data_IF_742742249108
#
_entry.id   IF_742742249108
#
_cell.length_a   1.000
_cell.length_b   1.000
_cell.length_c   1.000
_cell.angle_alpha   90.00
_cell.angle_beta   90.00
_cell.angle_gamma   90.00
#
_symmetry.space_group_name_H-M   'P 1'
#
loop_
_entity.id
_entity.type
_entity.pdbx_description
1 polymer ?
#
# COMPACT_ATOMS: atom_id res chain seq x y z
N UNK A 1 13.59 -56.21 -35.12
CA UNK A 1 12.49 -55.14 -35.09
C UNK A 1 12.77 -54.53 -33.49
N UNK A 2 13.62 -53.38 -33.37
CA UNK A 2 14.15 -53.47 -31.85
C UNK A 2 13.32 -51.83 -31.48
N UNK A 3 12.54 -51.66 -30.92
CA UNK A 3 11.61 -50.68 -30.48
C UNK A 3 12.32 -49.75 -29.50
N UNK A 4 13.10 -48.61 -29.69
CA UNK A 4 13.51 -47.70 -28.79
C UNK A 4 12.58 -46.63 -28.16
N UNK A 5 11.96 -47.25 -26.91
CA UNK A 5 11.39 -46.16 -26.15
C UNK A 5 12.02 -45.08 -25.79
N UNK A 6 11.69 -43.57 -25.95
CA UNK A 6 12.13 -42.58 -25.85
C UNK A 6 11.68 -42.30 -24.41
N UNK A 7 12.77 -42.06 -23.13
CA UNK A 7 12.15 -41.31 -22.01
C UNK A 7 12.03 -40.14 -21.97
N UNK A 8 11.15 -39.50 -22.25
CA UNK A 8 11.07 -37.79 -22.46
C UNK A 8 11.36 -37.22 -20.60
N UNK A 9 12.29 -36.81 -20.12
CA UNK A 9 12.18 -36.37 -19.05
C UNK A 9 11.90 -34.79 -18.82
N UNK A 10 10.89 -34.79 -18.07
CA UNK A 10 10.09 -33.51 -18.27
C UNK A 10 10.85 -32.84 -16.47
N UNK A 11 11.98 -32.20 -16.97
CA UNK A 11 12.24 -31.14 -15.90
C UNK A 11 11.56 -30.24 -15.32
N UNK A 12 10.33 -30.61 -14.70
CA UNK A 12 9.38 -29.68 -13.87
C UNK A 12 10.45 -28.34 -13.19
N UNK A 13 10.88 -27.55 -13.82
CA UNK A 13 11.54 -26.26 -12.67
C UNK A 13 10.80 -25.57 -11.78
N UNK A 14 10.50 -25.59 -10.69
CA UNK A 14 10.00 -24.91 -10.18
C UNK A 14 10.71 -23.64 -9.82
N UNK A 15 10.36 -22.17 -10.31
CA UNK A 15 10.58 -21.21 -10.57
C UNK A 15 10.65 -20.61 -8.83
N UNK A 16 12.15 -20.63 -8.00
CA UNK A 16 11.19 -20.09 -6.72
C UNK A 16 10.89 -18.24 -7.01
N UNK A 17 9.82 -18.03 -6.65
CA UNK A 17 9.72 -16.30 -6.77
C UNK A 17 10.86 -15.89 -5.79
N UNK A 18 11.80 -15.17 -6.12
CA UNK A 18 12.98 -14.58 -5.38
C UNK A 18 11.91 -13.43 -4.27
N UNK A 19 12.08 -13.43 -2.90
CA UNK A 19 11.59 -12.15 -2.31
C UNK A 19 12.21 -11.34 -2.16
N UNK A 20 11.54 -10.34 -2.70
CA UNK A 20 12.21 -8.92 -2.87
C UNK A 20 12.63 -8.52 -1.93
N UNK A 21 13.59 -8.23 -1.95
CA UNK A 21 14.40 -6.60 -0.41
C UNK A 21 13.26 -6.07 -0.85
N UNK A 22 12.38 -5.45 1.07
CA UNK A 22 11.39 -4.53 1.38
C UNK A 22 13.16 -3.44 1.72
N UNK A 23 12.60 -2.04 1.28
CA UNK A 23 13.46 -1.36 1.75
C UNK A 23 13.33 -0.81 3.47
N UNK A 24 14.71 -0.59 3.89
CA UNK A 24 14.54 -0.61 5.37
C UNK A 24 14.07 1.08 5.76
N UNK A 25 12.71 0.68 6.85
CA UNK A 25 12.74 2.11 7.55
C UNK A 25 13.49 2.87 8.73
N UNK A 26 13.91 3.82 8.78
CA UNK A 26 13.88 4.41 9.93
C UNK A 26 13.41 3.82 11.18
N UNK A 27 13.75 3.72 12.33
CA UNK A 27 12.97 3.50 14.05
C UNK A 27 12.29 4.77 13.79
N UNK A 28 10.87 4.48 14.32
CA UNK A 28 9.88 5.64 14.20
C UNK A 28 9.12 6.58 13.45
N UNK A 29 9.73 5.55 12.10
CA UNK A 29 9.25 6.59 10.54
C UNK A 29 7.22 5.62 11.08
N UNK A 30 6.96 6.84 10.64
CA UNK A 30 4.99 6.48 10.44
C UNK A 30 4.59 7.39 10.25
N UNK A 31 3.68 6.64 9.14
CA UNK A 31 2.42 7.71 8.11
C UNK A 31 0.97 8.15 9.53
N UNK A 32 0.42 9.09 9.43
CA UNK A 32 -0.84 9.41 9.67
C UNK A 32 -1.89 9.91 8.88
N UNK A 33 -2.79 9.55 9.19
CA UNK A 33 -4.00 10.69 8.24
C UNK A 33 -4.49 12.05 9.41
N UNK A 34 -3.76 12.95 9.01
CA UNK A 34 -3.89 14.53 9.63
C UNK A 34 -5.58 14.37 9.47
N UNK A 35 -6.15 14.20 8.49
CA UNK A 35 -7.59 14.81 8.23
C UNK A 35 -8.45 13.50 7.50
N UNK A 36 -9.75 13.30 7.49
CA UNK A 36 -10.62 13.10 8.84
C UNK A 36 -10.01 12.49 9.64
N UNK A 37 -10.65 13.37 11.12
CA UNK A 37 -10.03 12.61 12.02
C UNK A 37 -10.70 11.47 12.21
N UNK A 38 -10.06 10.37 13.62
CA UNK A 38 -10.94 9.64 14.00
C UNK A 38 -12.58 9.88 14.43
N UNK A 39 -13.34 8.85 14.07
CA UNK A 39 -14.98 9.13 14.54
C UNK A 39 -15.82 10.33 13.72
N UNK A 40 -15.07 10.80 12.88
CA UNK A 40 -15.64 12.30 11.91
C UNK A 40 -16.67 11.69 11.02
N UNK A 41 -17.89 12.49 11.23
CA UNK A 41 -18.98 12.68 10.12
C UNK A 41 -18.69 13.58 9.26
N UNK A 42 -18.13 13.15 7.99
CA UNK A 42 -17.86 13.98 6.56
C UNK A 42 -18.84 13.87 5.64
N UNK A 43 -18.80 14.63 4.86
CA UNK A 43 -19.46 14.67 3.56
C UNK A 43 -18.72 13.67 2.38
N UNK A 44 -19.34 13.26 1.14
CA UNK A 44 -18.29 13.11 0.09
C UNK A 44 -18.62 13.97 -1.15
N UNK A 45 -17.13 14.05 -1.70
CA UNK A 45 -16.08 13.75 -1.48
C UNK A 45 -15.60 14.05 -0.52
N UNK A 46 -14.72 13.29 0.31
CA UNK A 46 -13.93 13.38 1.25
C UNK A 46 -12.00 13.77 0.71
N UNK A 47 -11.57 15.14 1.88
CA UNK A 47 -10.61 15.44 1.28
C UNK A 47 -9.52 14.87 2.70
N UNK A 48 -8.58 14.03 1.84
CA UNK A 48 -7.77 12.85 2.98
C UNK A 48 -6.54 13.40 2.76
N UNK A 49 -5.82 13.90 4.11
CA UNK A 49 -4.56 14.93 4.24
C UNK A 49 -3.52 13.57 4.90
N UNK A 50 -2.38 13.89 4.26
CA UNK A 50 -1.49 12.59 4.49
C UNK A 50 -0.13 13.25 5.57
N UNK A 51 -0.26 12.61 6.64
CA UNK A 51 1.13 13.13 7.42
C UNK A 51 2.38 12.16 7.47
N UNK A 52 3.59 12.18 7.09
CA UNK A 52 4.74 11.20 7.24
C UNK A 52 5.82 11.71 7.97
N UNK A 53 6.13 10.97 9.28
CA UNK A 53 7.32 11.35 10.04
C UNK A 53 8.46 10.20 9.94
N UNK A 54 9.90 11.12 10.18
CA UNK A 54 11.11 10.19 10.00
C UNK A 54 11.31 9.98 8.70
N UNK A 55 10.57 10.01 7.49
CA UNK A 55 11.09 9.78 6.06
C UNK A 55 10.72 10.79 5.33
N UNK A 56 10.55 10.75 3.93
CA UNK A 56 10.47 11.53 3.00
C UNK A 56 9.41 10.98 2.05
N UNK A 57 8.41 11.87 1.28
CA UNK A 57 8.23 11.65 0.12
C UNK A 57 8.09 11.70 -1.16
N UNK A 58 8.50 10.50 -2.04
CA UNK A 58 8.86 10.65 -3.61
C UNK A 58 8.14 9.75 -4.14
N UNK A 59 8.15 10.11 -5.79
CA UNK A 59 6.78 9.50 -6.41
C UNK A 59 7.81 7.82 -6.63
N UNK A 60 6.85 7.22 -6.87
CA UNK A 60 6.83 5.97 -7.49
C UNK A 60 8.18 5.67 -8.43
N UNK A 61 9.06 4.67 -8.58
CA UNK A 61 9.91 4.38 -9.46
C UNK A 61 11.15 5.49 -9.14
N UNK A 62 11.33 6.53 -8.41
CA UNK A 62 12.36 7.18 -7.52
C UNK A 62 12.90 6.41 -6.71
N UNK A 63 14.21 5.76 -6.41
CA UNK A 63 15.25 4.84 -5.52
C UNK A 63 15.99 5.29 -4.75
N UNK A 64 15.40 6.48 -3.60
CA UNK A 64 16.18 7.10 -3.07
C UNK A 64 15.82 6.47 -1.14
N UNK A 65 16.99 6.66 -0.66
CA UNK A 65 16.74 6.13 1.07
C UNK A 65 16.08 7.01 1.66
N UNK A 66 15.22 6.26 2.57
CA UNK A 66 14.16 7.10 3.41
C UNK A 66 13.05 7.78 2.65
N UNK A 67 12.56 7.03 1.50
CA UNK A 67 11.60 7.78 1.29
C UNK A 67 10.98 6.53 0.76
N UNK A 68 9.33 6.97 -0.17
CA UNK A 68 8.02 5.67 -0.16
C UNK A 68 7.09 7.42 -0.78
N UNK A 69 6.17 6.67 -1.31
CA UNK A 69 5.05 7.05 -1.54
C UNK A 69 3.51 6.53 -0.94
N UNK A 70 2.61 7.16 -0.56
CA UNK A 70 1.34 7.32 0.13
C UNK A 70 0.52 5.80 -0.90
N UNK A 71 -0.15 4.64 0.33
CA UNK A 71 -1.14 3.88 -0.26
C UNK A 71 -2.09 4.38 0.55
N UNK A 72 -3.46 4.43 0.41
CA UNK A 72 -5.00 4.49 1.12
C UNK A 72 -5.64 3.54 0.52
N UNK A 73 -5.75 2.53 2.11
CA UNK A 73 -6.64 1.59 2.22
C UNK A 73 -8.09 1.83 2.75
N UNK A 74 -8.73 1.65 2.19
CA UNK A 74 -10.52 1.62 2.05
C UNK A 74 -10.92 0.70 1.91
N UNK A 75 -11.43 0.25 3.69
CA UNK A 75 -12.61 -0.51 4.03
C UNK A 75 -11.57 -2.27 3.71
N UNK A 76 -10.65 -1.87 3.62
CA UNK A 76 -9.05 -2.91 3.66
C UNK A 76 -8.67 -3.56 5.36
N UNK A 77 -7.94 -4.96 5.41
CA UNK A 77 -6.79 -4.82 5.84
C UNK A 77 -5.56 -4.58 5.51
N UNK A 78 -4.60 -4.59 5.92
CA UNK A 78 -2.75 -4.73 5.58
C UNK A 78 -3.16 -5.73 4.43
N UNK A 79 -2.39 -5.62 3.30
CA UNK A 79 -2.09 -6.50 2.37
C UNK A 79 -0.37 -7.11 3.14
N UNK A 80 -0.82 -8.15 2.13
CA UNK A 80 1.45 -9.06 2.76
C UNK A 80 2.22 -7.91 2.27
N UNK A 81 3.11 -7.82 3.11
CA UNK A 81 4.01 -6.98 3.78
C UNK A 81 5.35 -7.12 3.01
N UNK A 82 5.11 -8.03 2.56
CA UNK A 82 6.66 -8.96 1.71
C UNK A 82 6.07 -8.57 0.17
N UNK A 83 5.16 -8.49 -0.45
CA UNK A 83 4.81 -8.20 -1.72
C UNK A 83 3.78 -6.75 -2.16
N UNK A 84 4.56 -6.52 -3.38
CA UNK A 84 4.12 -5.05 -3.69
C UNK A 84 2.30 -4.72 -3.19
N UNK A 85 1.89 -3.64 -2.81
CA UNK A 85 0.81 -3.22 -2.71
C UNK A 85 -0.08 -3.55 -3.87
N UNK A 86 -1.68 -4.26 -3.57
CA UNK A 86 -2.25 -4.02 -4.73
C UNK A 86 -2.65 -2.63 -5.42
N UNK A 87 -3.18 -2.58 -6.84
CA UNK A 87 -3.94 -1.45 -7.30
C UNK A 87 -5.03 -1.75 -7.29
N UNK A 88 -5.88 -1.21 -6.32
CA UNK A 88 -7.58 -1.81 -6.74
C UNK A 88 -8.39 -0.63 -5.58
N UNK A 89 -9.67 -0.81 -6.05
CA UNK A 89 -10.64 0.53 -5.27
C UNK A 89 -10.53 0.03 -3.69
N UNK A 90 -9.67 -0.49 -3.27
CA UNK A 90 -9.54 -0.83 -1.53
C UNK A 90 -8.08 -0.38 -1.67
N UNK A 91 -7.24 -0.31 -2.29
CA UNK A 91 -5.74 0.40 -2.11
C UNK A 91 -5.54 1.54 -3.52
N UNK A 92 -5.93 2.51 -2.62
CA UNK A 92 -5.59 3.62 -3.50
C UNK A 92 -4.16 4.08 -3.86
N UNK A 93 -3.35 4.76 -4.86
CA UNK A 93 -2.32 4.48 -5.10
C UNK A 93 -1.66 6.25 -5.41
N UNK A 94 -0.93 6.87 -4.43
CA UNK A 94 -0.72 8.07 -4.74
C UNK A 94 0.90 7.93 -5.41
N UNK A 95 1.39 7.24 -6.53
CA UNK A 95 2.67 7.46 -7.27
C UNK A 95 3.42 8.92 -7.53
N UNK A 96 2.48 9.78 -7.49
CA UNK A 96 2.97 11.28 -7.78
C UNK A 96 3.93 12.16 -6.87
N UNK A 97 3.95 11.42 -5.21
CA UNK A 97 4.30 12.02 -3.96
C UNK A 97 3.26 13.07 -3.68
N UNK A 98 1.92 12.67 -3.85
CA UNK A 98 0.62 13.07 -3.61
C UNK A 98 0.80 13.34 -1.77
N UNK A 99 0.33 13.98 -0.95
CA UNK A 99 0.28 14.14 0.41
C UNK A 99 -1.45 14.03 0.92
N UNK A 100 -2.30 14.67 0.20
CA UNK A 100 -3.45 14.25 -0.18
C UNK A 100 -4.29 13.49 -1.50
N UNK A 101 -5.50 13.10 -0.75
CA UNK A 101 -5.85 12.92 -2.01
C UNK A 101 -7.79 13.59 -2.16
N UNK A 102 -8.84 13.34 -2.80
CA UNK A 102 -10.07 13.45 -2.63
C UNK A 102 -11.08 12.17 -3.58
N UNK A 103 -11.32 11.75 -2.10
CA UNK A 103 -11.80 10.65 -2.23
C UNK A 103 -14.13 10.04 -2.13
N UNK A 104 -14.08 9.95 -3.40
CA UNK A 104 -15.72 9.44 -3.26
C UNK A 104 -15.82 8.29 -2.52
N UNK A 105 -16.61 8.23 -1.50
CA UNK A 105 -16.94 7.11 -0.78
C UNK A 105 -18.58 7.07 -0.60
N UNK A 106 -19.10 5.59 -0.62
CA UNK A 106 -20.53 5.99 0.09
C UNK A 106 -21.06 6.09 0.93
N UNK A 107 -22.22 6.81 1.07
CA UNK A 107 -22.69 6.82 2.55
C UNK A 107 -22.46 5.59 3.24
N UNK A 108 -21.87 6.03 4.91
CA UNK A 108 -21.89 4.01 5.50
C UNK A 108 -20.36 5.13 6.20
N UNK A 109 -20.26 3.82 7.44
CA UNK A 109 -19.13 3.77 7.91
C UNK A 109 -17.72 3.85 6.88
N UNK A 110 -17.09 3.70 6.97
CA UNK A 110 -15.50 4.18 6.16
C UNK A 110 -14.45 3.13 6.87
N UNK A 111 -13.33 2.81 6.72
CA UNK A 111 -12.35 2.70 7.71
C UNK A 111 -11.35 3.01 6.76
N UNK A 112 -10.15 3.68 7.58
CA UNK A 112 -8.99 4.47 6.80
C UNK A 112 -7.93 4.07 7.36
N UNK A 113 -6.91 3.78 6.15
CA UNK A 113 -5.20 3.38 7.03
C UNK A 113 -4.73 3.67 6.16
N UNK A 114 -3.24 4.62 6.13
CA UNK A 114 -2.09 4.49 5.22
C UNK A 114 -0.99 4.02 5.09
N UNK A 115 -0.43 3.53 4.10
CA UNK A 115 0.28 2.49 4.37
C UNK A 115 1.68 2.97 3.23
N UNK A 116 3.15 3.30 3.43
CA UNK A 116 3.90 3.72 2.49
C UNK A 116 4.94 2.41 1.95
N UNK A 117 4.47 2.87 0.60
CA UNK A 117 5.76 2.02 -0.33
C UNK A 117 6.94 2.62 -0.83
N UNK A 118 8.01 1.82 -0.98
CA UNK A 118 9.22 2.07 -1.91
C UNK A 118 8.57 1.84 -3.59
N UNK A 119 10.52 2.78 -4.25
CA UNK A 119 9.88 3.22 -5.73
C UNK A 119 9.58 1.36 -6.34
N UNK A 120 9.28 0.51 -5.68
CA UNK A 120 8.95 -1.24 -5.84
C UNK A 120 7.27 -1.12 -5.74
N UNK A 121 6.95 -0.61 -4.92
CA UNK A 121 5.61 -0.74 -4.00
C UNK A 121 5.46 -1.40 -2.94
N UNK A 122 6.61 -1.64 -2.86
CA UNK A 122 6.93 -2.70 -1.21
C UNK A 122 6.68 -1.98 0.15
N UNK A 123 6.16 -2.55 0.86
CA UNK A 123 6.25 -1.63 2.05
C UNK A 123 7.56 -2.04 3.03
N UNK A 124 7.85 -0.87 3.67
CA UNK A 124 9.41 -0.91 4.17
C UNK A 124 9.34 -1.81 5.01
N UNK A 125 10.22 -2.11 5.50
CA UNK A 125 10.78 -2.36 7.18
C UNK A 125 11.59 -2.40 8.14
N UNK A 126 10.54 -2.23 9.61
CA UNK A 126 9.61 -2.32 9.79
C UNK A 126 8.38 -1.33 8.88
N UNK A 127 7.00 -1.97 8.87
CA UNK A 127 6.46 -1.02 7.96
C UNK A 127 5.53 0.53 8.56
N UNK A 128 5.71 0.61 7.66
CA UNK A 128 5.41 2.60 7.85
C UNK A 128 3.73 2.83 7.50
N UNK A 129 3.04 2.52 8.60
CA UNK A 129 1.87 3.03 8.22
C UNK A 129 1.15 3.62 9.71
N UNK A 130 -0.20 4.14 9.20
CA UNK A 130 -0.78 4.96 10.39
C UNK A 130 -1.88 3.82 11.00
N UNK A 131 -2.28 4.64 12.32
CA UNK A 131 -3.51 4.07 13.21
C UNK A 131 -4.39 4.13 12.02
N UNK A 132 -5.40 2.84 11.70
CA UNK A 132 -6.33 3.03 11.06
C UNK A 132 -7.57 3.99 11.95
N UNK A 133 -8.32 4.84 11.29
CA UNK A 133 -9.07 6.04 11.32
C UNK A 133 -10.97 5.00 11.00
N UNK A 134 -11.53 5.28 11.46
CA UNK A 134 -12.86 5.05 10.79
C UNK A 134 -13.62 6.12 10.56
N UNK A 135 -14.63 6.72 9.55
CA UNK A 135 -15.37 8.12 9.80
C UNK A 135 -16.97 7.58 9.14
N UNK A 136 -17.70 8.29 8.99
CA UNK A 136 -19.00 8.23 8.59
C UNK A 136 -19.76 8.98 7.86
N UNK A 137 -19.61 8.53 6.54
CA UNK A 137 -20.27 9.54 5.12
C UNK A 137 -21.78 9.81 5.61
N UNK A 138 -22.22 11.16 5.25
CA UNK A 138 -23.36 11.38 5.46
C UNK A 138 -24.31 11.05 4.22
N UNK A 139 -25.12 10.31 4.54
CA UNK A 139 -26.20 10.58 3.13
C UNK A 139 -26.59 11.98 2.65
N UNK A 140 -26.64 12.08 1.71
CA UNK A 140 -27.39 13.90 0.90
C UNK A 140 -28.54 13.13 0.89
#
# INVERSE_FOLDING_TARGET
MKIFHAILLIVTGTALAADLPRSPAPAGARATIISPLDGATVSSPVTVQFGLRGMGVAPAGIAMANTGHHHLLVDADLPPLDQPVPADEQHLHFGKGQTEAVVTLAPGKHRLQLLLADHLHLPHDPPVVSQPITITVRQE
#
